data_IF_209191291137
#
_entry.id   IF_209191291137
#
_cell.length_a   1.000
_cell.length_b   1.000
_cell.length_c   1.000
_cell.angle_alpha   90.00
_cell.angle_beta   90.00
_cell.angle_gamma   90.00
#
_symmetry.space_group_name_H-M   'P 1'
#
loop_
_entity.id
_entity.type
_entity.pdbx_description
1 polymer ?
#
# COMPACT_ATOMS: atom_id res chain seq x y z
N UNK A 1 -27.57 40.25 -18.27
CA UNK A 1 -26.83 39.61 -17.12
C UNK A 1 -27.93 38.70 -15.73
N UNK A 2 -28.98 39.51 -16.10
CA UNK A 2 -30.47 38.91 -14.89
C UNK A 2 -30.66 36.97 -15.58
N UNK A 3 -30.46 37.12 -16.38
CA UNK A 3 -30.68 35.72 -16.71
C UNK A 3 -29.67 34.62 -16.41
N UNK A 4 -28.40 35.22 -16.51
CA UNK A 4 -27.31 34.54 -15.95
C UNK A 4 -27.67 34.49 -14.35
N UNK A 5 -27.98 35.52 -13.99
CA UNK A 5 -27.92 35.03 -12.12
C UNK A 5 -28.85 34.00 -12.01
N UNK A 6 -29.87 34.26 -12.48
CA UNK A 6 -31.13 32.93 -12.17
C UNK A 6 -30.66 32.01 -12.69
N UNK A 7 -30.17 31.51 -13.64
CA UNK A 7 -29.32 30.38 -13.91
C UNK A 7 -28.07 29.49 -13.09
N UNK A 8 -27.29 30.59 -12.58
CA UNK A 8 -26.66 30.17 -11.13
C UNK A 8 -27.44 29.98 -10.33
N UNK A 9 -28.26 30.65 -9.62
CA UNK A 9 -29.47 30.09 -8.56
C UNK A 9 -29.95 28.98 -8.72
N UNK A 10 -30.25 28.78 -9.95
CA UNK A 10 -31.33 27.27 -10.22
C UNK A 10 -30.41 25.96 -9.96
N UNK A 11 -29.40 26.61 -10.54
CA UNK A 11 -27.96 25.70 -10.39
C UNK A 11 -27.41 25.06 -9.14
N UNK A 12 -27.40 26.21 -8.39
CA UNK A 12 -26.92 25.89 -6.91
C UNK A 12 -28.21 25.60 -5.92
N UNK A 13 -29.32 25.44 -6.50
CA UNK A 13 -30.90 24.62 -5.69
C UNK A 13 -30.24 23.42 -5.87
N UNK A 14 -29.94 23.27 -7.40
CA UNK A 14 -30.24 21.55 -7.98
C UNK A 14 -28.78 21.04 -7.09
N UNK A 15 -27.66 21.60 -7.03
CA UNK A 15 -26.09 21.62 -6.46
C UNK A 15 -26.71 20.86 -5.08
N UNK A 16 -27.68 21.77 -4.02
CA UNK A 16 -27.93 21.75 -2.32
C UNK A 16 -28.96 20.78 -2.53
N UNK A 17 -29.76 20.47 -3.77
CA UNK A 17 -30.80 19.31 -3.76
C UNK A 17 -30.15 17.81 -3.47
N UNK A 18 -29.14 17.44 -4.92
CA UNK A 18 -28.49 16.73 -5.69
C UNK A 18 -27.28 16.44 -3.63
N UNK A 19 -26.58 16.95 -3.09
CA UNK A 19 -26.02 16.79 -2.18
C UNK A 19 -26.94 16.33 -0.69
N UNK A 20 -28.66 17.00 -0.51
CA UNK A 20 -29.19 16.51 0.27
C UNK A 20 -29.70 14.79 0.04
N UNK A 21 -29.81 14.84 -1.19
CA UNK A 21 -30.25 13.40 -1.34
C UNK A 21 -29.16 11.93 -1.65
N UNK A 22 -27.51 12.82 -2.10
CA UNK A 22 -26.74 11.70 -1.32
C UNK A 22 -26.53 11.72 -0.11
N UNK A 23 -26.67 12.73 1.20
CA UNK A 23 -26.61 12.64 2.59
C UNK A 23 -27.62 11.57 2.51
N UNK A 24 -28.80 12.38 2.51
CA UNK A 24 -30.10 11.08 2.77
C UNK A 24 -29.90 9.73 2.36
N UNK A 25 -29.47 9.43 1.15
CA UNK A 25 -28.44 8.15 1.07
C UNK A 25 -27.72 7.46 1.60
N UNK A 26 -26.66 8.58 1.90
CA UNK A 26 -25.46 8.02 2.99
C UNK A 26 -26.02 7.73 4.61
N UNK A 27 -27.42 8.53 5.06
CA UNK A 27 -27.82 8.03 6.07
C UNK A 27 -28.94 6.62 6.29
N UNK A 28 -29.10 6.75 5.15
CA UNK A 28 -30.42 5.24 4.71
C UNK A 28 -29.40 3.77 4.70
N UNK A 29 -27.95 4.40 4.00
CA UNK A 29 -27.11 3.38 4.19
C UNK A 29 -25.90 2.99 4.99
N UNK A 30 -26.18 4.51 6.14
CA UNK A 30 -25.15 4.77 7.26
C UNK A 30 -26.27 3.43 8.50
N UNK A 31 -27.84 3.99 8.63
CA UNK A 31 -28.03 3.30 9.18
C UNK A 31 -28.32 1.66 9.53
N UNK A 32 -28.22 1.56 7.93
CA UNK A 32 -27.97 -0.50 7.52
C UNK A 32 -26.52 -0.83 7.82
N UNK A 33 -25.29 0.12 8.05
CA UNK A 33 -23.52 -0.51 8.19
C UNK A 33 -23.52 -0.40 9.68
N UNK A 34 -24.45 0.50 10.68
CA UNK A 34 -23.92 0.47 11.97
C UNK A 34 -24.61 -0.75 12.97
N UNK A 35 -24.62 -2.10 12.09
CA UNK A 35 -25.65 -2.86 13.59
C UNK A 35 -25.10 -4.41 13.20
N UNK A 36 -24.27 -4.97 11.78
CA UNK A 36 -24.00 -6.32 11.74
C UNK A 36 -22.87 -6.14 11.54
N UNK A 37 -21.95 -7.53 12.04
CA UNK A 37 -21.00 -7.49 11.60
C UNK A 37 -20.50 -7.58 10.13
N UNK A 38 -19.52 -7.22 9.29
CA UNK A 38 -19.37 -7.13 8.03
C UNK A 38 -19.21 -8.23 7.65
N UNK A 39 -19.84 -8.68 6.94
CA UNK A 39 -20.06 -10.54 6.71
C UNK A 39 -18.93 -10.53 5.41
N UNK A 40 -17.94 -10.99 5.51
CA UNK A 40 -16.80 -11.51 4.35
C UNK A 40 -18.25 -12.10 3.93
N UNK A 41 -17.54 -12.26 2.29
CA UNK A 41 -18.13 -12.86 0.95
C UNK A 41 -17.73 -14.38 1.36
N UNK A 42 -18.63 -15.27 1.35
CA UNK A 42 -18.66 -16.85 1.24
C UNK A 42 -18.55 -16.73 -0.43
N UNK A 43 -17.53 -17.34 -0.80
CA UNK A 43 -17.33 -18.04 -2.51
C UNK A 43 -17.09 -19.83 -2.54
N UNK A 44 -18.21 -19.89 -3.28
CA UNK A 44 -18.23 -21.40 -3.42
C UNK A 44 -16.72 -21.86 -4.19
N UNK A 45 -16.26 -22.91 -3.73
CA UNK A 45 -15.02 -23.96 -4.45
C UNK A 45 -15.10 -24.04 -5.66
N UNK A 46 -15.94 -24.46 -6.37
CA UNK A 46 -16.50 -23.96 -8.03
C UNK A 46 -15.82 -22.59 -8.39
N UNK A 47 -16.20 -21.55 -7.63
CA UNK A 47 -16.05 -20.12 -8.04
C UNK A 47 -15.02 -20.11 -8.21
N UNK A 48 -13.94 -20.12 -7.32
CA UNK A 48 -12.51 -20.32 -6.88
C UNK A 48 -11.46 -21.41 -7.88
N UNK A 49 -12.24 -22.10 -8.24
CA UNK A 49 -11.44 -23.56 -8.81
C UNK A 49 -11.34 -22.76 -10.33
N UNK A 50 -12.64 -22.41 -10.62
CA UNK A 50 -13.22 -21.22 -12.07
C UNK A 50 -11.89 -20.40 -12.33
N UNK A 51 -11.78 -19.32 -11.33
CA UNK A 51 -11.50 -18.12 -11.31
C UNK A 51 -9.43 -18.04 -11.28
N UNK A 52 -9.25 -19.52 -10.83
CA UNK A 52 -7.82 -20.00 -11.00
C UNK A 52 -7.29 -21.00 -12.09
N UNK A 53 -8.53 -21.17 -12.84
CA UNK A 53 -7.93 -22.53 -13.97
C UNK A 53 -7.81 -23.65 -13.01
N UNK A 54 -8.16 -24.46 -11.90
CA UNK A 54 -7.93 -25.58 -10.85
C UNK A 54 -6.70 -25.27 -10.64
N UNK A 55 -6.12 -23.87 -9.70
CA UNK A 55 -4.97 -23.53 -9.27
C UNK A 55 -4.21 -23.61 -10.33
N UNK A 56 -4.06 -23.72 -11.50
CA UNK A 56 -2.99 -23.67 -12.63
C UNK A 56 -1.77 -23.34 -12.27
N UNK A 57 -0.57 -23.20 -12.31
CA UNK A 57 0.84 -23.16 -12.22
C UNK A 57 1.05 -21.83 -12.79
N UNK A 58 0.73 -21.54 -14.48
CA UNK A 58 0.50 -20.35 -14.85
C UNK A 58 -0.04 -18.70 -14.13
N UNK A 59 -0.77 -19.19 -13.45
CA UNK A 59 -1.74 -18.16 -12.74
C UNK A 59 -1.12 -18.09 -11.74
N UNK A 60 -0.14 -19.17 -10.52
CA UNK A 60 0.67 -18.83 -9.96
C UNK A 60 1.49 -17.34 -9.64
N UNK A 61 1.06 -16.33 -8.60
CA UNK A 61 2.09 -15.11 -8.85
C UNK A 61 2.95 -15.01 -7.77
N UNK A 62 2.54 -16.24 -6.30
CA UNK A 62 3.50 -16.03 -5.25
C UNK A 62 3.35 -17.21 -4.34
N UNK A 63 4.63 -18.10 -3.61
CA UNK A 63 4.39 -19.05 -2.98
C UNK A 63 5.25 -18.79 -1.03
N UNK A 64 4.68 -19.07 -0.32
CA UNK A 64 5.08 -18.55 0.80
C UNK A 64 5.39 -19.97 1.62
N UNK A 65 5.65 -19.91 2.91
CA UNK A 65 5.46 -20.72 3.99
C UNK A 65 3.92 -21.13 4.65
N UNK A 66 3.12 -20.17 4.38
CA UNK A 66 1.66 -20.78 4.72
C UNK A 66 0.95 -21.04 3.51
N UNK A 67 1.48 -20.81 2.13
CA UNK A 67 0.49 -21.61 0.80
C UNK A 67 1.12 -21.06 -0.42
N UNK A 68 -0.05 -21.14 -1.08
CA UNK A 68 0.70 -20.13 -2.38
C UNK A 68 -0.83 -19.24 -2.76
N UNK A 69 -0.14 -18.41 -3.89
CA UNK A 69 -1.37 -17.04 -4.22
C UNK A 69 -1.11 -17.30 -6.16
N UNK A 70 -2.95 -17.11 -6.21
CA UNK A 70 -2.72 -17.70 -7.57
C UNK A 70 -3.80 -16.08 -8.04
N UNK A 71 -3.11 -15.31 -9.24
CA UNK A 71 -3.92 -14.31 -9.92
C UNK A 71 -5.60 -15.04 -10.67
N UNK A 72 -6.91 -14.55 -10.01
CA UNK A 72 -7.89 -14.52 -10.56
C UNK A 72 -8.94 -13.85 -11.03
N UNK A 73 -9.95 -13.87 -11.80
CA UNK A 73 -10.91 -13.43 -12.13
C UNK A 73 -11.78 -13.71 -11.48
N UNK A 74 -12.62 -13.10 -10.83
CA UNK A 74 -14.04 -13.37 -9.77
C UNK A 74 -15.05 -12.28 -9.87
N UNK A 75 -15.65 -12.66 -10.11
CA UNK A 75 -17.10 -11.30 -10.73
C UNK A 75 -16.64 -10.11 -11.39
N UNK A 76 -15.91 -10.54 -12.01
CA UNK A 76 -15.45 -8.95 -13.33
C UNK A 76 -14.81 -8.43 -12.41
N UNK A 77 -14.09 -8.95 -11.03
CA UNK A 77 -12.81 -8.14 -10.77
C UNK A 77 -11.89 -9.02 -10.18
N UNK A 78 -10.98 -8.58 -11.06
CA UNK A 78 -9.19 -9.27 -10.83
C UNK A 78 -8.84 -9.75 -9.39
N UNK A 79 -8.36 -10.58 -8.53
CA UNK A 79 -8.21 -11.07 -7.66
C UNK A 79 -7.17 -11.75 -7.06
N UNK A 80 -6.50 -11.39 -5.80
CA UNK A 80 -5.37 -12.34 -5.62
C UNK A 80 -5.93 -13.59 -4.22
N UNK A 81 -5.63 -14.62 -4.46
CA UNK A 81 -6.25 -15.67 -4.50
C UNK A 81 -5.57 -16.73 -3.44
N UNK A 82 -5.13 -16.61 -2.10
CA UNK A 82 -4.59 -16.98 -1.27
C UNK A 82 -5.30 -18.56 -1.49
N UNK A 83 -4.18 -19.81 -1.17
CA UNK A 83 -4.23 -20.86 -1.15
C UNK A 83 -3.67 -21.79 0.13
N UNK A 84 -3.90 -21.93 1.03
CA UNK A 84 -3.64 -22.16 2.29
C UNK A 84 -2.76 -23.88 2.27
N UNK A 85 -1.88 -23.90 2.57
CA UNK A 85 -1.42 -25.58 3.18
C UNK A 85 -2.33 -26.39 2.94
N UNK A 86 -2.77 -26.96 2.46
CA UNK A 86 -3.79 -28.40 3.28
C UNK A 86 -3.16 -29.20 4.07
N UNK A 87 -1.95 -29.54 4.25
CA UNK A 87 -1.31 -30.52 5.20
C UNK A 87 -0.49 -29.97 6.46
N UNK A 88 -1.21 -30.53 7.24
CA UNK A 88 -1.49 -30.41 8.85
C UNK A 88 -1.75 -29.24 9.40
N UNK A 89 -1.63 -29.17 10.59
CA UNK A 89 -2.62 -28.29 12.34
C UNK A 89 -2.52 -26.27 11.76
N UNK A 90 -1.08 -26.73 11.24
CA UNK A 90 -0.77 -24.92 11.23
C UNK A 90 -1.03 -24.21 10.24
N UNK A 91 -1.08 -24.88 8.80
CA UNK A 91 -2.20 -24.16 7.87
C UNK A 91 -3.52 -23.69 8.61
N UNK A 92 -4.19 -24.69 8.98
CA UNK A 92 -5.65 -24.75 9.24
C UNK A 92 -5.73 -23.35 10.24
N UNK A 93 -4.88 -23.23 11.24
CA UNK A 93 -4.70 -21.98 12.45
C UNK A 93 -4.02 -20.79 11.73
N UNK A 94 -3.36 -20.90 10.52
CA UNK A 94 -2.61 -19.69 9.85
C UNK A 94 -4.03 -18.82 9.35
N UNK A 95 -4.75 -20.01 8.05
CA UNK A 95 -6.20 -19.48 7.96
C UNK A 95 -6.93 -19.23 8.78
N UNK A 96 -7.26 -19.25 10.07
CA UNK A 96 -8.20 -18.89 10.73
C UNK A 96 -7.80 -17.69 11.73
N UNK A 97 -6.44 -17.36 12.18
CA UNK A 97 -5.82 -16.52 12.91
C UNK A 97 -6.04 -15.19 11.43
N UNK A 98 -5.55 -15.51 10.02
CA UNK A 98 -5.94 -14.64 9.53
C UNK A 98 -7.49 -13.61 9.03
N UNK A 99 -8.35 -14.91 9.27
CA UNK A 99 -9.50 -14.55 8.68
C UNK A 99 -9.99 -13.87 10.00
N UNK A 100 -9.98 -14.12 11.48
CA UNK A 100 -9.97 -13.64 12.20
C UNK A 100 -9.75 -12.08 12.73
N UNK A 101 -8.22 -11.86 12.23
CA UNK A 101 -7.55 -10.91 12.28
C UNK A 101 -8.13 -9.77 11.19
N UNK A 102 -8.00 -10.05 10.01
CA UNK A 102 -8.68 -9.05 8.36
C UNK A 102 -9.98 -8.61 8.33
N UNK A 103 -10.98 -9.84 9.07
CA UNK A 103 -12.49 -9.63 9.18
C UNK A 103 -12.96 -8.09 9.42
N UNK A 104 -12.14 -7.75 10.48
CA UNK A 104 -12.99 -6.40 10.99
C UNK A 104 -11.87 -5.32 10.43
N UNK A 105 -10.64 -5.30 9.83
CA UNK A 105 -9.64 -4.60 9.35
C UNK A 105 -9.99 -3.74 7.76
N UNK A 106 -9.74 -2.60 7.63
CA UNK A 106 -10.26 -1.79 6.79
C UNK A 106 -9.51 0.11 6.93
N UNK A 107 -8.09 0.04 6.30
CA UNK A 107 -7.34 0.82 6.00
C UNK A 107 -6.74 1.04 4.39
N UNK A 108 -6.44 2.12 3.85
CA UNK A 108 -6.13 2.29 2.31
C UNK A 108 -4.96 1.72 2.36
N UNK A 109 -4.05 1.90 3.78
CA UNK A 109 -2.49 0.58 3.59
C UNK A 109 -2.45 -0.52 3.94
N UNK A 110 -3.70 -1.13 4.10
CA UNK A 110 -3.63 -2.47 4.45
C UNK A 110 -4.18 -3.50 3.16
N UNK A 111 -3.77 -4.23 3.06
CA UNK A 111 -4.81 -5.33 1.44
C UNK A 111 -6.12 -5.71 2.22
N UNK A 112 -7.12 -5.62 1.33
CA UNK A 112 -8.37 -5.82 1.34
C UNK A 112 -8.61 -7.11 1.71
N UNK A 113 -9.09 -7.89 2.16
CA UNK A 113 -10.04 -8.78 2.41
C UNK A 113 -11.50 -8.50 1.86
N UNK A 114 -11.49 -9.89 0.38
CA UNK A 114 -12.63 -9.26 0.03
C UNK A 114 -13.70 -10.18 0.17
N UNK A 115 -13.26 -11.63 0.68
CA UNK A 115 -13.89 -13.09 0.82
C UNK A 115 -13.05 -13.98 1.37
N UNK A 116 -13.67 -15.46 1.28
CA UNK A 116 -13.03 -16.30 1.82
C UNK A 116 -13.83 -17.90 1.32
N UNK A 117 -12.80 -18.77 0.85
CA UNK A 117 -13.82 -19.69 0.82
C UNK A 117 -13.39 -20.90 1.92
N UNK A 118 -13.88 -21.30 3.11
CA UNK A 118 -13.62 -22.47 4.13
C UNK A 118 -13.47 -23.64 3.33
N UNK A 119 -14.38 -24.71 2.45
CA UNK A 119 -14.28 -25.77 1.50
C UNK A 119 -12.34 -26.25 1.28
N UNK A 120 -12.31 -24.73 0.64
CA UNK A 120 -10.53 -24.50 -0.04
C UNK A 120 -9.69 -24.28 0.93
N UNK A 121 -9.97 -23.33 1.86
CA UNK A 121 -9.09 -22.81 2.77
C UNK A 121 -8.60 -21.66 2.25
N UNK A 122 -8.87 -20.96 1.37
CA UNK A 122 -8.47 -19.74 0.57
C UNK A 122 -8.95 -18.43 0.79
N UNK A 123 -8.30 -17.46 1.15
CA UNK A 123 -9.03 -16.37 1.20
C UNK A 123 -8.64 -15.29 0.04
N UNK A 124 -9.54 -14.15 -0.89
CA UNK A 124 -9.25 -13.68 -1.58
C UNK A 124 -9.12 -12.27 -1.52
N UNK A 125 -8.32 -11.47 -1.98
CA UNK A 125 -8.12 -10.64 -1.59
C UNK A 125 -8.07 -9.17 -2.86
N UNK A 126 -7.96 -8.22 -2.76
CA UNK A 126 -7.53 -7.33 -3.85
C UNK A 126 -6.66 -7.38 -4.90
N UNK A 127 -6.27 -7.53 -5.66
CA UNK A 127 -4.99 -7.89 -6.76
C UNK A 127 -4.34 -6.74 -6.56
N UNK A 128 -2.67 -6.57 -6.48
CA UNK A 128 -2.02 -5.67 -6.79
C UNK A 128 -0.59 -5.35 -7.43
N UNK A 129 -1.25 -4.83 -8.73
CA UNK A 129 -0.46 -4.94 -10.17
C UNK A 129 1.09 -4.78 -10.51
N UNK A 130 1.10 -4.02 -8.93
CA UNK A 130 3.16 -3.62 -9.17
C UNK A 130 3.63 -4.59 -8.53
N UNK A 131 3.08 -5.57 -7.70
CA UNK A 131 3.33 -6.56 -7.41
C UNK A 131 4.10 -5.95 -6.00
N UNK A 132 4.88 -6.77 -5.27
CA UNK A 132 6.07 -6.63 -3.92
C UNK A 132 6.68 -5.60 -3.90
N UNK A 133 7.25 -4.97 -2.91
CA UNK A 133 8.02 -4.10 -3.05
C UNK A 133 9.29 -4.45 -3.45
N UNK A 134 9.64 -5.75 -2.89
CA UNK A 134 11.03 -6.36 -3.14
C UNK A 134 11.24 -6.68 -4.79
N UNK A 135 10.23 -7.11 -5.04
CA UNK A 135 10.29 -6.61 -6.44
C UNK A 135 10.56 -5.66 -7.09
N UNK A 136 9.61 -4.84 -6.90
CA UNK A 136 9.93 -3.06 -7.58
C UNK A 136 11.79 -3.06 -7.06
N UNK A 137 11.95 -3.22 -6.03
CA UNK A 137 13.53 -2.91 -5.77
C UNK A 137 14.12 -3.82 -6.65
N UNK A 138 14.08 -4.48 -6.56
CA UNK A 138 14.83 -5.93 -7.40
C UNK A 138 14.84 -5.07 -9.36
N UNK A 139 14.15 -4.48 -9.27
CA UNK A 139 13.74 -3.91 -10.66
C UNK A 139 13.43 -5.30 -11.62
N UNK A 140 12.33 -6.15 -11.05
CA UNK A 140 11.81 -7.10 -11.63
C UNK A 140 10.85 -6.79 -12.68
N UNK A 141 10.29 -7.78 -13.54
CA UNK A 141 9.45 -7.35 -14.91
C UNK A 141 10.37 -5.72 -15.17
N UNK A 142 11.37 -5.33 -15.74
CA UNK A 142 11.88 -4.50 -16.27
C UNK A 142 11.55 -3.31 -15.37
N UNK A 143 10.91 -2.79 -14.62
CA UNK A 143 10.45 -1.71 -14.12
C UNK A 143 11.21 -0.81 -13.81
N UNK A 144 11.36 0.40 -13.69
CA UNK A 144 12.20 1.32 -13.68
C UNK A 144 12.53 1.53 -11.92
N UNK A 145 13.62 1.88 -11.25
CA UNK A 145 13.61 1.82 -9.68
C UNK A 145 12.93 3.09 -9.94
N UNK A 146 12.88 2.69 -7.98
CA UNK A 146 11.76 3.44 -7.25
C UNK A 146 12.56 4.77 -7.23
N UNK A 147 12.27 6.12 -7.43
CA UNK A 147 12.70 7.39 -7.24
C UNK A 147 12.64 7.40 -5.37
N UNK A 148 13.57 7.95 -5.05
CA UNK A 148 13.73 8.60 -3.90
C UNK A 148 12.62 8.87 -2.98
N UNK A 149 11.90 9.58 -3.36
CA UNK A 149 10.59 10.55 -2.67
C UNK A 149 9.53 9.20 -2.96
N UNK A 150 9.35 8.30 -4.48
CA UNK A 150 8.54 7.25 -4.08
C UNK A 150 8.63 6.43 -2.93
N UNK A 151 10.33 6.25 -2.46
CA UNK A 151 10.41 5.42 -1.53
C UNK A 151 10.53 5.85 -0.19
N UNK A 152 9.87 7.60 0.07
CA UNK A 152 9.23 7.94 1.53
C UNK A 152 8.11 8.10 1.21
N UNK A 153 7.44 7.77 0.36
CA UNK A 153 5.63 7.84 0.11
C UNK A 153 5.61 6.70 0.45
N UNK A 154 6.21 5.09 0.27
CA UNK A 154 5.98 4.01 0.57
C UNK A 154 6.46 3.97 2.17
N UNK A 155 7.61 4.23 2.36
CA UNK A 155 7.50 4.23 3.61
C UNK A 155 6.37 4.95 4.69
N UNK A 156 6.22 6.40 4.33
CA UNK A 156 4.68 6.87 4.64
C UNK A 156 3.69 6.11 5.08
N UNK A 157 3.34 5.11 3.47
CA UNK A 157 2.26 4.01 3.70
C UNK A 157 2.41 3.44 4.79
N UNK A 158 3.50 2.83 5.03
CA UNK A 158 3.79 1.69 6.11
C UNK A 158 3.59 2.26 7.02
N UNK A 159 3.65 3.47 7.67
CA UNK A 159 3.94 3.78 8.42
C UNK A 159 2.84 4.24 9.39
N UNK A 160 1.67 4.53 8.36
CA UNK A 160 -0.14 5.20 9.13
C UNK A 160 0.02 3.61 9.12
N UNK A 161 -0.03 2.40 8.42
CA UNK A 161 -0.57 0.99 8.38
C UNK A 161 -0.33 0.37 9.62
N UNK A 162 0.66 0.57 9.70
CA UNK A 162 1.38 -0.14 11.27
C UNK A 162 0.67 1.24 12.29
N UNK A 163 0.54 2.01 12.35
CA UNK A 163 -0.38 3.06 13.34
C UNK A 163 -1.67 2.51 13.51
N UNK A 164 -2.27 2.14 12.56
CA UNK A 164 -3.61 1.63 12.44
C UNK A 164 -3.46 0.15 12.96
N UNK A 165 -2.76 -0.75 12.47
CA UNK A 165 -2.64 -2.28 13.35
C UNK A 165 -2.28 -2.01 14.86
N UNK A 166 -1.32 -1.15 15.19
CA UNK A 166 -1.07 -0.77 16.78
C UNK A 166 -2.54 -0.43 17.44
N UNK A 167 -2.76 0.82 16.73
CA UNK A 167 -4.00 1.43 17.88
C UNK A 167 -5.29 0.77 17.52
N UNK A 168 -5.35 -0.01 16.96
CA UNK A 168 -6.58 -1.11 16.94
C UNK A 168 -7.44 -1.49 18.48
N UNK A 169 -8.57 -1.66 18.42
CA UNK A 169 -9.07 -1.67 19.74
C UNK A 169 -10.20 -3.08 19.47
N UNK A 170 -10.50 -3.95 20.70
CA UNK A 170 -9.53 -3.24 22.11
C UNK A 170 -8.19 -3.38 22.05
N UNK A 171 -7.35 -4.38 21.04
CA UNK A 171 -6.48 -4.99 21.34
C UNK A 171 -5.32 -4.58 20.18
N UNK A 172 -4.29 -4.04 20.35
CA UNK A 172 -3.38 -3.72 19.03
C UNK A 172 -3.21 -4.97 18.43
N UNK A 173 -2.52 -5.18 17.09
CA UNK A 173 -1.84 -5.83 16.25
C UNK A 173 -0.61 -5.97 15.97
N UNK A 174 0.30 -6.82 16.57
CA UNK A 174 1.48 -6.78 15.67
C UNK A 174 1.46 -7.51 14.26
N UNK A 175 1.85 -7.01 13.50
CA UNK A 175 1.90 -7.65 12.42
C UNK A 175 2.69 -8.80 12.03
N UNK A 176 4.33 -8.51 12.99
CA UNK A 176 5.26 -9.49 13.15
C UNK A 176 6.11 -9.99 11.90
N UNK A 177 5.70 -9.75 10.58
CA UNK A 177 6.39 -10.30 9.32
C UNK A 177 6.89 -9.15 8.35
N UNK A 178 7.15 -8.14 9.11
CA UNK A 178 6.95 -6.91 8.25
C UNK A 178 8.46 -7.05 6.93
N UNK A 179 8.27 -7.16 5.95
CA UNK A 179 9.76 -6.95 4.91
C UNK A 179 9.23 -6.59 3.70
N UNK A 180 9.78 -6.12 2.91
CA UNK A 180 9.71 -5.55 0.99
C UNK A 180 8.28 -6.55 0.80
N UNK A 181 8.90 -8.24 1.19
CA UNK A 181 8.20 -8.95 -0.40
C UNK A 181 6.65 -8.78 0.16
N UNK A 182 6.18 -8.42 1.90
CA UNK A 182 5.01 -8.13 1.90
C UNK A 182 4.63 -7.03 2.37
N UNK A 183 5.31 -6.27 1.20
CA UNK A 183 4.47 -4.62 0.75
C UNK A 183 4.21 -4.74 -0.59
N UNK A 184 2.91 -4.69 -0.92
CA UNK A 184 2.62 -4.32 -1.89
C UNK A 184 1.99 -3.01 -2.19
N UNK A 185 2.04 -3.05 -4.20
CA UNK A 185 2.33 -2.30 -4.52
C UNK A 185 0.75 -1.74 -5.64
N UNK A 186 -0.10 -0.90 -5.36
CA UNK A 186 -1.25 -0.90 -6.59
C UNK A 186 -1.16 -0.04 -7.86
N UNK A 187 -1.58 -0.02 -8.77
CA UNK A 187 -1.25 0.62 -10.21
C UNK A 187 -0.83 2.02 -10.01
N UNK A 188 -1.25 3.06 -8.68
CA UNK A 188 -0.72 4.24 -8.60
C UNK A 188 0.62 4.10 -7.11
N UNK A 189 1.16 2.87 -6.77
CA UNK A 189 2.41 2.73 -6.13
C UNK A 189 1.76 3.11 -4.70
N UNK A 190 0.56 2.77 -4.29
CA UNK A 190 0.40 3.41 -3.15
C UNK A 190 0.76 1.97 -2.36
N UNK A 191 1.11 2.17 -1.10
CA UNK A 191 1.86 0.95 -0.18
C UNK A 191 0.74 0.66 0.49
N UNK A 192 0.62 -1.08 0.54
CA UNK A 192 -0.80 -1.67 1.52
C UNK A 192 0.06 -3.00 1.98
N UNK A 193 0.32 -3.25 3.13
CA UNK A 193 0.76 -4.11 3.93
C UNK A 193 -0.25 -5.13 3.81
N UNK A 194 0.63 -6.88 3.84
CA UNK A 194 -0.42 -8.36 3.36
C UNK A 194 0.77 -8.72 4.24
N UNK A 195 -0.08 -9.81 4.13
CA UNK A 195 0.44 -10.94 4.98
C UNK A 195 0.17 -11.41 6.51
N UNK A 196 -0.67 -11.43 6.92
CA UNK A 196 -1.20 -11.15 8.40
C UNK A 196 -1.16 -12.89 9.00
N UNK A 197 -1.16 -14.15 8.37
CA UNK A 197 -0.94 -15.04 8.74
C UNK A 197 -0.26 -15.45 9.86
N UNK A 198 0.96 -14.29 10.38
CA UNK A 198 1.58 -14.64 12.08
C UNK A 198 1.61 -13.61 12.51
N UNK A 199 0.16 -12.44 11.97
CA UNK A 199 -0.21 -11.36 13.09
C UNK A 199 -0.58 -11.69 14.35
N UNK A 200 -0.57 -11.05 15.20
CA UNK A 200 -1.14 -11.39 16.53
C UNK A 200 -1.88 -10.34 17.74
N UNK A 201 -2.95 -10.36 17.91
CA UNK A 201 -3.40 -9.57 19.21
C UNK A 201 -2.45 -9.68 20.05
N UNK A 202 -2.16 -8.36 20.82
CA UNK A 202 -1.47 -7.88 21.93
C UNK A 202 -2.52 -7.87 22.76
N UNK A 203 -2.01 -8.56 23.48
CA UNK A 203 -2.77 -9.18 25.27
C UNK A 203 -2.08 -7.68 26.10
N UNK A 204 -2.74 -7.20 27.24
CA UNK A 204 -2.56 -6.47 28.58
C UNK A 204 -2.46 -7.75 29.50
N UNK A 205 -1.50 -7.62 30.14
CA UNK A 205 -1.35 -8.89 31.28
C UNK A 205 -1.54 -7.92 32.70
N UNK A 206 -2.03 -8.49 33.66
CA UNK A 206 -1.97 -7.94 34.79
C UNK A 206 -0.77 -7.06 35.30
N UNK A 207 0.15 -8.14 34.77
CA UNK A 207 1.87 -7.66 35.33
C UNK A 207 2.85 -6.72 34.49
N UNK A 208 2.66 -6.47 33.20
CA UNK A 208 3.13 -5.66 32.18
C UNK A 208 2.63 -4.04 32.01
N UNK A 209 2.99 -3.01 31.72
CA UNK A 209 2.45 -1.87 31.36
C UNK A 209 1.98 -1.80 29.57
N UNK A 210 3.28 -2.84 29.01
CA UNK A 210 3.23 -3.06 27.35
C UNK A 210 2.17 -4.69 27.20
N UNK A 211 1.77 -4.19 25.98
CA UNK A 211 1.05 -4.97 25.95
C UNK A 211 1.48 -5.99 24.84
N UNK A 212 1.58 -7.40 24.62
CA UNK A 212 2.78 -8.36 24.12
C UNK A 212 1.80 -9.60 23.50
N UNK A 213 2.45 -10.36 23.05
CA UNK A 213 2.25 -11.91 22.81
C UNK A 213 3.39 -12.52 23.24
N UNK A 214 2.66 -13.35 23.92
CA UNK A 214 4.28 -14.42 24.10
C UNK A 214 3.74 -15.59 23.58
N UNK A 215 4.77 -16.47 22.79
CA UNK A 215 4.78 -17.54 22.04
C UNK A 215 6.47 -18.29 22.59
N UNK A 216 6.38 -19.41 22.14
CA UNK A 216 7.37 -20.27 21.83
C UNK A 216 8.21 -20.95 20.53
N UNK A 217 6.74 -20.55 19.40
CA UNK A 217 7.49 -20.82 18.33
C UNK A 217 7.75 -19.17 17.78
N UNK A 218 8.41 -18.95 17.70
CA UNK A 218 9.11 -17.50 16.97
C UNK A 218 9.16 -18.33 15.45
N UNK A 219 8.71 -16.75 14.76
CA UNK A 219 8.12 -16.76 12.83
C UNK A 219 8.50 -15.82 12.75
N UNK A 220 9.28 -15.05 11.31
CA UNK A 220 9.30 -14.02 10.83
C UNK A 220 10.50 -14.17 10.15
N UNK A 221 11.21 -13.56 9.45
CA UNK A 221 12.11 -13.23 8.24
C UNK A 221 13.45 -12.52 8.68
N UNK A 222 14.62 -13.96 8.39
CA UNK A 222 15.51 -12.88 8.95
C UNK A 222 16.02 -12.01 8.71
N UNK A 223 17.14 -11.25 9.22
CA UNK A 223 17.24 -9.79 9.03
C UNK A 223 15.94 -8.57 9.16
N UNK A 224 15.11 -9.14 9.41
CA UNK A 224 13.77 -8.29 9.87
C UNK A 224 13.38 -8.37 11.55
N UNK A 225 13.95 -9.75 12.07
CA UNK A 225 12.63 -10.17 13.26
C UNK A 225 13.81 -9.12 14.25
N UNK A 226 13.01 -8.32 15.53
CA UNK A 226 13.81 -7.86 16.33
C UNK A 226 14.15 -8.80 16.71
N UNK A 227 15.77 -8.22 17.86
CA UNK A 227 16.34 -9.62 18.50
C UNK A 227 16.06 -9.52 19.44
N UNK A 228 15.37 -8.49 20.20
CA UNK A 228 14.59 -8.79 21.66
C UNK A 228 13.20 -9.82 21.52
N UNK A 229 13.07 -9.63 20.54
CA UNK A 229 11.72 -11.07 20.26
C UNK A 229 12.22 -12.20 20.07
N UNK A 230 13.35 -12.15 19.17
CA UNK A 230 14.13 -13.23 18.90
C UNK A 230 14.61 -14.06 20.21
N UNK A 231 14.81 -13.18 21.43
CA UNK A 231 15.41 -13.77 22.66
C UNK A 231 14.21 -14.11 23.40
N UNK A 232 13.38 -13.09 23.74
CA UNK A 232 12.36 -13.14 24.62
C UNK A 232 10.67 -14.19 24.06
N UNK A 233 11.21 -14.24 23.19
CA UNK A 233 9.60 -15.08 22.53
C UNK A 233 8.31 -14.12 22.44
N UNK A 234 8.50 -12.48 23.02
CA UNK A 234 7.43 -11.51 23.26
C UNK A 234 7.38 -10.83 21.88
N UNK A 235 6.48 -11.00 21.37
CA UNK A 235 6.04 -9.94 19.95
C UNK A 235 5.07 -9.04 20.84
N UNK A 236 6.01 -7.58 19.98
CA UNK A 236 4.87 -6.21 20.54
C UNK A 236 4.92 -5.24 19.33
N UNK A 237 4.06 -4.48 19.51
CA UNK A 237 4.07 -2.78 18.67
C UNK A 237 5.38 -2.66 18.34
N UNK A 238 6.65 -2.92 19.09
CA UNK A 238 8.19 -2.16 18.77
C UNK A 238 8.68 -3.33 18.10
N UNK A 239 8.30 -4.66 18.23
CA UNK A 239 9.17 -5.61 16.90
C UNK A 239 8.47 -5.25 15.77
N UNK A 240 7.53 -4.82 14.90
CA UNK A 240 7.73 -3.89 13.86
C UNK A 240 8.17 -2.61 13.35
N UNK A 241 8.31 -2.05 14.90
CA UNK A 241 9.01 -0.33 14.50
C UNK A 241 10.48 -0.88 13.87
N UNK A 242 11.41 -2.13 14.72
CA UNK A 242 12.28 -2.56 14.41
C UNK A 242 12.47 -3.20 13.09
N UNK A 243 11.35 -3.69 13.01
CA UNK A 243 11.30 -4.54 11.65
C UNK A 243 10.97 -2.95 10.02
N UNK A 244 10.52 -2.34 10.86
CA UNK A 244 10.10 -0.97 9.52
C UNK A 244 11.66 0.02 9.51
N UNK A 245 12.81 0.25 10.59
CA UNK A 245 13.89 0.62 10.65
C UNK A 245 14.67 -0.18 9.18
N UNK A 246 14.37 -1.54 9.32
CA UNK A 246 15.10 -2.54 8.56
C UNK A 246 14.42 -2.08 7.12
N UNK A 247 13.06 -2.36 6.86
CA UNK A 247 12.52 -1.47 5.82
C UNK A 247 13.36 -0.03 5.00
N UNK A 248 13.37 0.81 6.15
CA UNK A 248 13.80 2.36 6.18
C UNK A 248 15.50 1.80 5.28
N UNK A 249 16.43 1.30 5.46
CA UNK A 249 17.48 1.28 5.46
C UNK A 249 17.73 0.26 4.04
N UNK A 250 16.99 -0.47 3.84
CA UNK A 250 16.61 -1.19 3.01
C UNK A 250 16.96 -0.49 1.34
N UNK A 251 15.25 0.58 1.62
CA UNK A 251 14.49 1.78 0.82
C UNK A 251 15.95 2.61 0.50
N UNK A 252 17.00 3.02 1.52
CA UNK A 252 17.71 4.08 1.23
C UNK A 252 18.59 3.32 0.57
N UNK A 253 19.54 1.40 0.66
CA UNK A 253 20.85 1.26 0.29
C UNK A 253 20.45 0.05 -0.95
N UNK A 254 19.47 0.07 -0.86
CA UNK A 254 18.90 -1.22 -1.89
C UNK A 254 19.61 -2.61 -1.50
N UNK A 255 20.59 -2.55 -0.28
CA UNK A 255 21.45 -3.72 0.45
C UNK A 255 20.92 -4.91 0.53
N UNK A 256 21.25 -5.79 1.02
CA UNK A 256 20.50 -7.04 2.07
C UNK A 256 20.26 -6.50 3.66
N UNK A 257 19.51 -7.05 4.03
CA UNK A 257 18.99 -7.11 5.18
C UNK A 257 19.45 -7.30 6.06
N UNK A 258 20.87 -8.18 6.33
CA UNK A 258 21.75 -9.00 7.21
C UNK A 258 22.49 -7.72 7.16
N UNK A 259 22.92 -7.47 8.59
CA UNK A 259 23.88 -6.57 9.22
C UNK A 259 23.63 -5.36 8.65
N UNK A 260 23.06 -5.03 7.95
CA UNK A 260 22.57 -3.86 7.11
C UNK A 260 22.38 -2.37 8.56
N UNK A 261 21.70 -2.71 9.49
CA UNK A 261 21.89 -2.09 11.06
C UNK A 261 23.10 -1.66 11.39
N UNK A 262 24.06 -2.35 11.24
CA UNK A 262 25.66 -2.25 11.53
C UNK A 262 26.23 -1.34 11.01
N UNK A 263 25.97 -1.74 9.12
CA UNK A 263 26.94 -1.05 8.15
C UNK A 263 26.11 0.25 8.19
N UNK A 264 25.16 0.58 8.09
CA UNK A 264 24.87 2.07 8.07
C UNK A 264 24.71 2.43 9.17
N UNK A 265 24.89 2.30 10.30
CA UNK A 265 25.79 2.99 11.73
C UNK A 265 27.17 3.68 11.54
N UNK A 266 27.80 2.62 10.99
CA UNK A 266 29.26 2.48 10.64
C UNK A 266 29.67 3.55 9.53
N UNK A 267 28.64 3.80 8.28
CA UNK A 267 28.87 4.62 7.45
C UNK A 267 28.42 5.79 7.87
N UNK A 268 27.27 5.94 8.96
CA UNK A 268 26.83 7.32 9.10
C UNK A 268 28.31 8.32 10.19
N UNK A 269 28.49 7.00 11.40
CA UNK A 269 29.86 7.52 12.61
C UNK A 269 31.04 8.15 11.20
N UNK A 270 31.50 7.21 10.09
CA UNK A 270 32.51 7.54 9.35
C UNK A 270 32.30 8.92 8.47
N UNK A 271 30.94 9.22 7.87
CA UNK A 271 30.68 10.36 6.97
C UNK A 271 30.77 9.49 5.80
N UNK A 272 30.55 8.46 6.04
CA UNK A 272 30.04 7.92 4.43
C UNK A 272 29.42 7.41 3.47
N UNK A 273 28.11 7.74 4.49
CA UNK A 273 26.93 7.31 4.14
C UNK A 273 26.69 7.32 2.33
N UNK A 274 26.93 8.53 1.66
CA UNK A 274 27.08 8.49 0.55
C UNK A 274 27.07 7.08 -0.89
N UNK A 275 28.32 6.77 -0.20
CA UNK A 275 28.30 5.33 -0.83
C UNK A 275 28.00 3.73 -0.84
N UNK A 276 27.04 3.80 0.26
CA UNK A 276 26.24 2.92 0.09
C UNK A 276 24.80 2.99 -0.23
N UNK A 277 24.55 4.48 -0.39
CA UNK A 277 23.10 4.44 -0.58
C UNK A 277 22.62 4.09 -1.92
N UNK A 278 21.44 4.06 -2.12
CA UNK A 278 20.89 3.38 -3.88
C UNK A 278 20.95 4.86 -4.75
N UNK A 279 22.03 4.61 -5.34
CA UNK A 279 22.11 5.77 -6.44
C UNK A 279 20.97 5.31 -7.52
N UNK A 280 20.56 3.99 -7.87
CA UNK A 280 18.96 3.76 -8.66
C UNK A 280 18.43 5.00 -8.52
N UNK A 281 17.68 5.08 -7.49
CA UNK A 281 17.42 6.09 -6.72
C UNK A 281 16.27 7.45 -7.32
N UNK A 282 17.72 7.85 -8.04
CA UNK A 282 18.40 9.16 -8.35
C UNK A 282 18.68 10.03 -7.01
N UNK A 283 18.89 11.55 -7.06
CA UNK A 283 19.57 12.17 -6.49
C UNK A 283 18.92 12.30 -4.82
N UNK A 284 19.51 11.50 -3.59
CA UNK A 284 19.01 11.44 -2.93
C UNK A 284 19.83 12.74 -1.91
N UNK A 285 18.66 13.92 -1.24
CA UNK A 285 19.62 15.20 -0.52
C UNK A 285 19.94 14.60 0.87
N UNK A 286 21.54 15.14 0.71
CA UNK A 286 22.08 15.04 2.09
C UNK A 286 22.14 14.41 3.44
N UNK A 287 20.96 15.86 3.73
CA UNK A 287 20.16 15.97 5.00
C UNK A 287 19.18 14.99 5.61
N UNK A 288 18.30 14.88 4.26
CA UNK A 288 17.35 13.52 4.40
C UNK A 288 17.86 12.85 4.56
N UNK A 289 18.81 12.23 3.66
CA UNK A 289 19.52 10.95 4.04
C UNK A 289 20.02 10.78 5.30
N UNK A 290 21.11 11.31 5.52
CA UNK A 290 21.30 11.41 6.97
C UNK A 290 20.36 11.34 7.94
N UNK A 291 18.97 11.81 7.93
CA UNK A 291 18.16 12.23 9.09
C UNK A 291 17.02 10.84 8.62
N UNK A 292 16.92 10.39 7.57
CA UNK A 292 16.25 8.98 7.07
C UNK A 292 16.90 7.71 8.26
N UNK A 293 18.39 7.73 7.94
CA UNK A 293 19.38 6.61 7.93
C UNK A 293 19.38 6.86 10.04
N UNK A 294 19.50 7.71 10.37
CA UNK A 294 19.26 7.96 12.05
C UNK A 294 18.19 7.80 12.38
N UNK A 295 16.77 8.05 11.82
CA UNK A 295 15.71 7.71 11.77
C UNK A 295 15.82 5.96 12.29
N UNK A 296 15.82 5.52 11.08
CA UNK A 296 15.90 4.26 11.09
C UNK A 296 16.93 2.96 11.95
N UNK A 297 17.77 3.60 12.06
CA UNK A 297 18.79 3.42 13.36
C UNK A 297 18.13 3.04 14.81
N UNK A 298 16.92 4.55 15.35
CA UNK A 298 16.91 4.59 16.08
C UNK A 298 15.25 3.50 16.63
N UNK A 299 14.61 3.66 15.31
CA UNK A 299 13.72 1.97 14.83
C UNK A 299 14.71 1.15 15.25
N UNK A 300 15.78 0.45 15.04
CA UNK A 300 16.95 -0.71 15.26
C UNK A 300 17.11 -0.70 16.54
N UNK A 301 17.07 0.14 17.51
CA UNK A 301 17.64 -0.02 19.14
C UNK A 301 17.50 -1.03 19.66
N UNK A 302 18.11 -1.37 20.18
CA UNK A 302 17.86 -3.06 21.37
C UNK A 302 17.22 -2.96 22.58
N UNK A 303 17.16 -1.72 22.93
CA UNK A 303 15.62 -1.04 23.89
C UNK A 303 15.10 -0.86 23.37
N UNK A 304 13.47 -1.24 23.44
CA UNK A 304 12.21 -1.36 23.10
C UNK A 304 11.93 0.35 23.25
N UNK A 305 12.44 0.68 24.56
CA UNK A 305 11.84 2.35 25.05
C UNK A 305 12.73 3.35 24.54
N UNK A 306 13.90 2.73 23.32
CA UNK A 306 14.54 3.92 22.83
C UNK A 306 14.24 4.21 21.48
N UNK A 307 13.36 3.04 20.94
CA UNK A 307 12.95 3.37 19.64
C UNK A 307 11.67 4.21 19.64
N UNK A 308 11.58 4.90 18.27
CA UNK A 308 10.53 6.25 18.10
C UNK A 308 8.93 5.83 18.38
N UNK A 309 8.09 6.81 18.81
CA UNK A 309 6.58 6.30 18.61
C UNK A 309 6.00 6.45 17.00
N UNK A 310 5.71 5.78 16.39
CA UNK A 310 5.40 6.07 15.04
C UNK A 310 4.79 6.61 14.29
N UNK A 311 3.67 7.42 14.75
CA UNK A 311 2.36 8.28 15.13
C UNK A 311 3.14 9.77 15.42
N UNK A 312 3.66 9.91 16.76
CA UNK A 312 4.39 11.02 17.54
C UNK A 312 5.48 11.56 16.51
N UNK A 313 6.63 10.95 16.13
CA UNK A 313 7.83 10.57 16.24
C UNK A 313 8.19 10.58 14.55
N UNK A 314 7.91 9.44 14.20
CA UNK A 314 8.09 9.15 13.18
C UNK A 314 7.72 9.14 11.52
N UNK A 315 6.41 9.69 11.66
CA UNK A 315 4.97 10.52 10.80
C UNK A 315 5.94 11.67 10.64
N UNK A 316 6.17 12.27 11.62
CA UNK A 316 5.96 13.75 11.35
C UNK A 316 7.53 13.70 10.45
N UNK A 317 8.74 13.19 10.75
CA UNK A 317 9.66 12.91 9.96
C UNK A 317 9.68 13.00 8.27
N UNK A 318 8.95 11.56 8.25
CA UNK A 318 8.54 11.39 6.70
C UNK A 318 7.29 12.22 6.10
N UNK A 319 6.62 12.82 6.66
CA UNK A 319 5.33 13.86 6.39
C UNK A 319 6.47 15.20 5.98
N UNK A 320 7.43 15.53 7.08
CA UNK A 320 8.33 17.08 6.19
C UNK A 320 9.36 16.42 4.99
N UNK A 321 9.64 15.25 5.07
CA UNK A 321 10.55 14.39 3.89
C UNK A 321 9.10 14.84 2.70
N UNK A 322 8.34 14.34 2.57
CA UNK A 322 7.49 14.22 1.33
C UNK A 322 6.97 15.83 1.11
N UNK A 323 6.77 16.52 1.82
CA UNK A 323 6.81 17.96 1.54
C UNK A 323 7.83 18.72 1.16
N UNK A 324 9.07 18.40 1.39
CA UNK A 324 9.93 19.07 1.28
C UNK A 324 10.47 19.50 -0.43
N UNK A 325 10.05 20.94 -0.16
CA UNK A 325 10.25 21.65 -1.41
C UNK A 325 11.53 21.04 -2.85
N UNK A 326 12.12 20.24 -2.54
CA UNK A 326 12.96 20.03 -3.81
C UNK A 326 12.23 19.64 -4.82
N UNK A 327 11.55 19.38 -5.07
CA UNK A 327 10.14 19.19 -6.63
C UNK A 327 9.41 19.75 -6.55
N UNK A 328 8.63 20.62 -6.75
CA UNK A 328 7.46 21.68 -7.47
C UNK A 328 7.87 20.99 -9.16
N UNK A 329 8.60 20.40 -9.23
CA UNK A 329 8.67 19.83 -10.73
C UNK A 329 8.61 18.73 -10.87
N UNK A 330 7.97 17.91 -10.23
CA UNK A 330 7.45 16.43 -10.24
C UNK A 330 5.83 16.20 -10.20
N UNK A 331 5.20 15.92 -11.49
CA UNK A 331 3.83 16.20 -11.25
C UNK A 331 3.12 14.87 -10.50
N UNK A 332 2.38 14.98 -9.62
CA UNK A 332 1.49 14.02 -9.17
C UNK A 332 1.16 12.48 -10.15
N UNK A 333 1.46 11.14 -9.83
CA UNK A 333 0.97 10.23 -10.25
C UNK A 333 -0.03 10.19 -11.28
N UNK A 334 -0.90 10.67 -10.97
CA UNK A 334 -2.57 10.84 -11.41
C UNK A 334 -2.31 11.37 -12.71
N UNK A 335 -1.12 12.90 -12.53
CA UNK A 335 -0.99 13.55 -13.82
C UNK A 335 -0.41 12.74 -14.84
N UNK A 336 0.03 11.46 -15.25
CA UNK A 336 0.82 11.25 -15.76
C UNK A 336 0.27 9.65 -16.32
N UNK A 337 0.12 9.77 -18.06
CA UNK A 337 -0.68 9.07 -18.73
C UNK A 337 -0.34 7.95 -18.57
N UNK A 338 -0.47 6.58 -17.88
CA UNK A 338 -0.60 5.20 -18.15
C UNK A 338 0.41 4.53 -19.11
N UNK A 339 0.05 5.02 -20.63
CA UNK A 339 0.28 4.65 -21.90
C UNK A 339 1.38 5.73 -22.16
N UNK A 340 1.60 7.06 -22.42
CA UNK A 340 2.42 7.46 -22.61
C UNK A 340 3.79 8.18 -21.07
N UNK A 341 3.38 8.33 -20.77
CA UNK A 341 4.40 8.36 -19.26
C UNK A 341 4.38 9.87 -19.29
N UNK A 342 3.37 10.84 -19.82
CA UNK A 342 3.59 12.27 -19.79
C UNK A 342 2.66 12.54 -19.06
N UNK A 343 2.99 13.99 -18.51
CA UNK A 343 1.90 15.17 -18.14
C UNK A 343 0.49 14.90 -18.97
N UNK A 344 -0.55 14.40 -19.08
CA UNK A 344 -1.53 14.80 -19.93
C UNK A 344 -2.27 16.17 -19.63
N UNK A 345 -2.48 16.61 -20.57
CA UNK A 345 -2.82 17.67 -21.56
C UNK A 345 -4.51 17.48 -21.59
N UNK A 346 -5.08 16.72 -21.85
CA UNK A 346 -6.47 16.17 -22.63
C UNK A 346 -6.34 15.06 -22.26
N UNK A 347 -6.73 14.64 -20.27
CA UNK A 347 -7.39 13.69 -20.04
C UNK A 347 -8.62 13.19 -20.25
N UNK A 348 -8.63 11.72 -20.50
CA UNK A 348 -10.29 10.94 -20.40
C UNK A 348 -10.31 9.81 -20.05
N UNK A 349 -11.00 9.78 -19.59
CA UNK A 349 -11.50 8.27 -19.28
C UNK A 349 -12.06 7.35 -20.40
N UNK A 350 -11.48 5.85 -20.20
CA UNK A 350 -12.16 5.21 -21.00
C UNK A 350 -12.69 4.22 -20.26
N UNK A 351 -13.28 3.33 -20.70
CA UNK A 351 -14.61 2.15 -20.24
C UNK A 351 -13.96 1.07 -19.12
N UNK A 352 -12.42 0.99 -19.24
CA UNK A 352 -11.95 0.47 -18.23
C UNK A 352 -11.53 0.96 -17.17
N UNK A 353 -12.31 2.14 -17.00
CA UNK A 353 -11.75 3.40 -16.07
C UNK A 353 -10.89 4.08 -15.39
N UNK A 354 -9.99 3.60 -16.15
CA UNK A 354 -8.74 4.73 -16.30
C UNK A 354 -8.79 5.62 -17.06
N UNK A 355 -8.03 6.91 -16.60
CA UNK A 355 -7.27 7.85 -17.38
C UNK A 355 -6.37 7.54 -17.81
N UNK A 356 -6.16 8.18 -19.14
CA UNK A 356 -5.09 8.35 -21.18
C UNK A 356 -4.98 9.98 -21.27
N UNK A 357 -4.18 9.95 -21.87
CA UNK A 357 -4.09 11.50 -22.17
C UNK A 357 -5.11 11.00 -23.94
N UNK A 358 -5.99 12.15 -24.50
CA UNK A 358 -7.03 11.91 -24.97
C UNK A 358 -6.67 11.18 -26.88
N UNK A 359 -6.07 12.06 -27.01
CA UNK A 359 -5.00 12.09 -28.15
C UNK A 359 -4.52 10.51 -28.39
N UNK A 360 -4.01 9.93 -27.59
CA UNK A 360 -3.05 8.57 -27.48
C UNK A 360 -4.26 7.47 -27.13
N UNK A 361 -5.31 7.82 -26.32
CA UNK A 361 -6.33 6.47 -26.44
C UNK A 361 -7.34 6.58 -27.69
N UNK A 362 -7.47 7.79 -28.41
CA UNK A 362 -7.85 7.67 -29.39
C UNK A 362 -7.46 7.51 -30.72
N UNK A 363 -6.19 7.54 -30.39
CA UNK A 363 -5.32 6.89 -31.77
C UNK A 363 -5.23 5.19 -31.97
N UNK A 364 -4.98 5.07 -30.20
CA UNK A 364 -4.97 3.34 -29.92
C UNK A 364 -6.62 2.36 -30.18
N UNK A 365 -7.11 3.40 -30.29
CA UNK A 365 -8.71 2.50 -30.54
C UNK A 365 -8.71 2.73 -31.83
N UNK A 366 -8.39 3.97 -32.85
CA UNK A 366 -8.40 4.11 -34.08
C UNK A 366 -7.71 2.80 -35.19
N UNK A 367 -6.71 2.70 -34.76
CA UNK A 367 -5.91 1.61 -35.21
C UNK A 367 -6.30 0.17 -34.72
N UNK A 368 -7.63 0.15 -34.70
CA UNK A 368 -8.37 -1.06 -34.53
C UNK A 368 -8.31 -2.02 -33.25
N UNK A 369 -7.21 -1.29 -32.23
CA UNK A 369 -7.14 -2.56 -30.96
C UNK A 369 -8.45 -2.08 -30.31
N UNK A 370 -8.71 -3.65 -29.52
CA UNK A 370 -9.77 -3.06 -28.66
C UNK A 370 -9.85 -3.78 -27.30
N UNK A 371 -8.37 -4.00 -26.85
CA UNK A 371 -8.07 -4.30 -25.42
C UNK A 371 -7.81 -2.97 -25.28
N UNK A 372 -8.04 -2.94 -23.71
CA UNK A 372 -7.13 -2.20 -22.57
C UNK A 372 -5.87 -1.87 -22.73
N UNK A 373 -5.24 -0.87 -22.44
CA UNK A 373 -3.59 -1.02 -22.75
C UNK A 373 -3.17 -1.42 -21.27
N UNK A 374 -4.16 -1.19 -19.99
CA UNK A 374 -3.69 -1.36 -18.90
C UNK A 374 -4.62 -2.59 -18.13
N UNK A 375 -5.82 -3.15 -18.43
CA UNK A 375 -6.23 -4.18 -18.36
C UNK A 375 -5.88 -5.53 -18.87
N UNK A 376 -5.42 -4.99 -20.07
CA UNK A 376 -5.56 -6.24 -21.13
C UNK A 376 -6.78 -6.91 -21.31
N UNK A 377 -8.04 -6.22 -20.76
CA UNK A 377 -9.13 -6.86 -21.33
C UNK A 377 -10.02 -5.84 -22.44
N UNK A 378 -10.89 -6.52 -23.36
CA UNK A 378 -11.69 -6.03 -24.15
C UNK A 378 -12.41 -4.62 -23.56
N UNK A 379 -12.64 -3.64 -24.14
CA UNK A 379 -13.21 -2.02 -23.94
C UNK A 379 -14.99 -3.17 -23.88
N UNK A 380 -15.51 -2.40 -22.76
CA UNK A 380 -16.84 -2.41 -23.37
C UNK A 380 -17.47 -1.88 -23.98
N UNK A 381 -17.30 -0.25 -24.09
CA UNK A 381 -17.25 0.69 -25.28
C UNK A 381 -15.89 1.05 -25.80
N UNK A 382 -16.02 1.89 -26.83
CA UNK A 382 -15.07 2.85 -27.24
C UNK A 382 -15.30 4.32 -27.17
N UNK A 383 -16.28 5.12 -26.27
CA UNK A 383 -16.72 6.34 -25.96
C UNK A 383 -15.55 6.46 -25.08
N UNK A 384 -14.91 7.98 -24.79
CA UNK A 384 -13.90 8.32 -24.11
C UNK A 384 -15.09 9.70 -23.21
N UNK A 385 -14.73 9.77 -22.08
CA UNK A 385 -14.95 10.75 -21.16
C UNK A 385 -14.51 11.82 -20.84
N UNK A 386 -14.14 12.93 -21.39
CA UNK A 386 -13.25 14.28 -21.03
C UNK A 386 -13.06 14.05 -19.24
N UNK A 387 -12.15 13.73 -18.39
CA UNK A 387 -11.70 13.82 -17.22
C UNK A 387 -11.46 15.69 -17.08
N UNK A 388 -12.58 16.41 -16.84
CA UNK A 388 -12.38 17.86 -16.46
C UNK A 388 -11.40 18.11 -15.14
N UNK A 389 -11.97 17.25 -14.14
CA UNK A 389 -11.60 17.58 -13.17
C UNK A 389 -9.79 17.23 -12.68
N UNK A 390 -9.66 16.26 -13.48
CA UNK A 390 -8.01 15.78 -13.63
C UNK A 390 -7.68 17.29 -14.32
N UNK A 391 -7.96 17.52 -15.49
CA UNK A 391 -7.48 18.50 -16.46
C UNK A 391 -6.71 19.82 -15.81
N UNK A 392 -8.11 20.06 -14.63
CA UNK A 392 -8.37 21.55 -13.60
C UNK A 392 -7.00 21.45 -12.70
N UNK A 393 -6.78 20.14 -11.94
CA UNK A 393 -5.51 19.20 -10.96
C UNK A 393 -5.01 19.72 -11.74
N UNK A 394 -4.48 19.33 -12.73
CA UNK A 394 -3.36 19.27 -13.69
C UNK A 394 -2.77 20.74 -14.00
N UNK A 395 -3.67 21.52 -14.57
CA UNK A 395 -3.26 23.17 -14.37
C UNK A 395 -2.83 24.35 -13.21
N UNK A 396 -3.78 23.67 -12.51
CA UNK A 396 -3.27 24.50 -11.29
C UNK A 396 -2.12 24.00 -10.61
N UNK A 397 -1.84 22.73 -10.55
CA UNK A 397 -0.38 22.52 -10.21
C UNK A 397 0.74 22.77 -11.38
N UNK A 398 0.83 23.30 -12.62
CA UNK A 398 1.34 23.76 -13.21
C UNK A 398 1.69 25.01 -12.66
N UNK A 399 0.47 25.89 -12.72
CA UNK A 399 0.06 27.56 -12.29
C UNK A 399 1.01 27.89 -11.05
N UNK A 400 1.07 26.30 -9.84
CA UNK A 400 1.29 26.41 -8.86
C UNK A 400 3.85 25.93 -8.93
N UNK A 401 3.39 25.31 -9.59
CA UNK A 401 4.99 25.22 -10.07
C UNK A 401 5.40 25.71 -10.55
N UNK A 402 5.28 27.07 -11.60
CA UNK A 402 5.76 28.07 -12.75
C UNK A 402 5.68 29.51 -11.42
N UNK A 403 5.58 29.62 -10.56
CA UNK A 403 5.35 30.27 -9.31
C UNK A 403 6.88 30.83 -8.98
N UNK A 404 7.95 32.04 -9.39
CA UNK A 404 8.99 32.15 -9.15
C UNK A 404 8.86 32.54 -7.50
N UNK A 405 9.19 31.97 -6.94
CA UNK A 405 9.74 32.36 -5.14
C UNK A 405 10.13 33.87 -5.31
N UNK A 406 8.85 34.40 -4.90
CA UNK A 406 9.43 36.19 -4.91
C UNK A 406 10.13 35.94 -3.33
N UNK A 407 12.39 36.36 -3.16
CA UNK A 407 12.67 36.66 -2.13
C UNK A 407 11.78 37.40 -0.54
N UNK A 408 11.49 36.55 0.12
CA UNK A 408 11.54 37.47 1.55
C UNK A 408 12.22 36.68 2.62
#
# INVERSE_FOLDING_TARGET
MEELKQLQVELQHKKDHAVRQAEEMRQINGNTVFGGAFALTEFRYEEIKQATDDFDDSKKIGQGGCGSVYKGFLRHTTVAIKKFNSEGTTGEKEYNDEVETLRRMRHPNLVTLIGVCREAKVLVFEFMPNGSLEDCLQCKHQTKPLSWQMRIRISADICTGLIFLHSNKPKGIAHGDLKPDNVLLDTSFVCKLADFGISRFLNLTNTTVTPYHLTNQIKGTMGYMDPGYTTSGELTAQSDVYSFGVVLMRLLTGRNPLGLPIEVEAALRNDTLQEIIDTSAGYWPPQYTKELARLALRCCRYDRKERPDLAKEVWGVLEAMMNCPGDKCQPPMLFICPMSQEIMRDPHIAADGFTYEGDTIKDWLQSGHTMSPMTYLTFTHHELIPNNALRFAIQEWQMQSFCPIADF
#
